data_IF_240824724655
#
_entry.id   IF_240824724655
#
_cell.length_a   1.000
_cell.length_b   1.000
_cell.length_c   1.000
_cell.angle_alpha   90.00
_cell.angle_beta   90.00
_cell.angle_gamma   90.00
#
_symmetry.space_group_name_H-M   'P 1'
#
loop_
_entity.id
_entity.type
_entity.pdbx_description
1 polymer ?
#
# COMPACT_ATOMS: atom_id res chain seq x y z
N UNK A 1 -25.86 -39.99 -17.98
CA UNK A 1 -25.49 -39.36 -18.06
C UNK A 1 -24.95 -38.84 -18.16
N UNK A 2 -25.23 -38.64 -17.57
CA UNK A 2 -24.90 -37.59 -17.55
C UNK A 2 -24.41 -37.01 -17.32
N UNK A 3 -24.82 -36.89 -17.30
CA UNK A 3 -23.93 -36.29 -16.72
C UNK A 3 -23.46 -35.96 -16.16
N UNK A 4 -23.26 -35.51 -16.38
CA UNK A 4 -23.44 -34.79 -15.82
C UNK A 4 -22.85 -33.80 -15.85
N UNK A 5 -22.99 -33.93 -16.23
CA UNK A 5 -22.13 -33.38 -15.96
C UNK A 5 -21.98 -32.41 -15.37
N UNK A 6 -22.40 -32.76 -15.60
CA UNK A 6 -21.23 -31.51 -15.12
C UNK A 6 -21.16 -31.34 -15.04
N UNK A 7 -20.89 -31.14 -15.37
CA UNK A 7 -20.78 -30.38 -15.02
C UNK A 7 -20.35 -29.81 -14.58
N UNK A 8 -20.41 -29.89 -14.92
CA UNK A 8 -19.97 -28.85 -14.16
C UNK A 8 -19.18 -28.69 -13.92
N UNK A 9 -19.12 -28.29 -14.15
CA UNK A 9 -18.51 -27.85 -13.89
C UNK A 9 -18.27 -27.14 -13.92
N UNK A 10 -18.49 -27.00 -13.86
CA UNK A 10 -17.58 -26.24 -13.74
C UNK A 10 -17.22 -25.46 -13.49
N UNK A 11 -17.54 -25.62 -13.11
CA UNK A 11 -17.11 -24.28 -12.95
C UNK A 11 -16.69 -24.11 -12.79
N UNK A 12 -16.98 -23.84 -13.22
CA UNK A 12 -16.46 -22.70 -12.68
C UNK A 12 -15.96 -22.70 -12.41
N UNK A 13 -15.98 -22.04 -12.43
CA UNK A 13 -15.61 -21.90 -11.97
C UNK A 13 -15.14 -20.67 -12.38
N UNK A 14 -14.57 -20.75 -12.92
CA UNK A 14 -13.72 -19.59 -13.12
C UNK A 14 -13.71 -18.61 -12.10
N UNK A 15 -14.21 -18.68 -11.11
CA UNK A 15 -14.27 -18.37 -10.10
C UNK A 15 -12.77 -18.23 -9.70
N UNK A 16 -12.48 -18.00 -9.01
CA UNK A 16 -11.03 -17.52 -8.67
C UNK A 16 -10.22 -16.75 -9.04
N UNK A 17 -10.18 -16.45 -10.26
CA UNK A 17 -9.23 -15.65 -11.44
C UNK A 17 -9.39 -15.00 -10.61
N UNK A 18 -10.83 -13.98 -10.10
CA UNK A 18 -10.01 -12.35 -9.56
C UNK A 18 -9.90 -12.33 -8.27
N UNK A 19 -9.30 -13.19 -7.84
CA UNK A 19 -8.83 -13.23 -6.23
C UNK A 19 -7.32 -12.81 -6.50
N UNK A 20 -6.31 -13.33 -7.98
CA UNK A 20 -5.46 -12.71 -7.70
C UNK A 20 -4.82 -11.18 -8.44
N UNK A 21 -6.04 -10.39 -8.66
CA UNK A 21 -5.80 -8.93 -8.94
C UNK A 21 -5.76 -8.30 -7.19
N UNK A 22 -6.17 -9.03 -6.04
CA UNK A 22 -5.97 -8.56 -4.73
C UNK A 22 -4.81 -8.71 -3.84
N UNK A 23 -4.84 -8.11 -2.91
CA UNK A 23 -4.11 -8.13 -2.20
C UNK A 23 -4.62 -8.94 -1.28
N UNK A 24 -3.98 -9.33 0.12
CA UNK A 24 -4.64 -10.35 1.23
C UNK A 24 -4.88 -9.45 2.15
N UNK A 25 -6.37 -10.10 2.67
CA UNK A 25 -6.70 -9.19 3.55
C UNK A 25 -6.88 -9.72 4.97
N UNK A 26 -5.17 -10.54 5.25
CA UNK A 26 -4.72 -10.65 6.14
C UNK A 26 -4.18 -9.38 7.01
N UNK A 27 -3.49 -8.48 6.55
CA UNK A 27 -3.27 -7.32 7.44
C UNK A 27 -4.57 -6.36 7.05
N UNK A 28 -5.46 -6.31 6.91
CA UNK A 28 -6.23 -5.28 7.01
C UNK A 28 -6.77 -4.79 8.59
N UNK A 29 -6.62 -3.20 8.30
CA UNK A 29 -6.68 -2.66 9.54
C UNK A 29 -6.34 -1.01 9.35
N UNK A 30 -6.18 -0.71 10.46
CA UNK A 30 -5.49 1.06 10.09
C UNK A 30 -4.94 0.82 11.09
N UNK A 31 -4.00 2.10 10.16
CA UNK A 31 -2.43 1.83 11.32
C UNK A 31 -2.04 3.31 11.52
N UNK A 32 -1.13 3.53 12.03
CA UNK A 32 -0.38 5.13 12.25
C UNK A 32 1.37 5.31 12.13
N UNK A 33 1.42 6.13 11.61
CA UNK A 33 2.95 5.92 11.60
C UNK A 33 3.78 7.28 11.46
N UNK A 34 4.75 7.34 11.73
CA UNK A 34 5.61 8.64 11.75
C UNK A 34 6.47 8.62 10.69
N UNK A 35 6.01 9.99 9.80
CA UNK A 35 7.15 10.02 8.67
C UNK A 35 8.23 11.00 8.86
N UNK A 36 9.28 10.26 8.24
CA UNK A 36 10.63 11.01 8.63
C UNK A 36 11.38 11.01 7.13
N UNK A 37 11.59 12.69 6.56
CA UNK A 37 12.60 12.80 5.51
C UNK A 37 13.59 12.47 5.45
N UNK A 38 14.57 11.35 5.03
CA UNK A 38 15.36 10.95 4.73
C UNK A 38 16.50 11.18 3.53
N UNK A 39 15.90 11.75 2.65
CA UNK A 39 16.76 12.48 1.47
C UNK A 39 16.14 13.53 1.15
N UNK A 40 16.50 14.68 0.42
CA UNK A 40 16.15 15.37 -0.54
C UNK A 40 17.46 15.71 -1.41
N UNK A 41 16.50 15.17 -2.48
CA UNK A 41 17.30 15.09 -3.97
C UNK A 41 16.90 16.46 -4.85
N UNK A 42 16.01 17.39 -4.52
CA UNK A 42 15.73 18.82 -5.10
C UNK A 42 15.29 19.38 -3.62
N UNK A 43 15.23 20.71 -3.54
CA UNK A 43 14.84 21.22 -2.83
C UNK A 43 13.09 21.61 -2.48
N UNK A 44 13.00 21.78 -1.76
CA UNK A 44 11.55 22.10 -0.93
C UNK A 44 10.74 21.01 -1.02
N UNK A 45 11.61 19.75 -0.43
CA UNK A 45 11.02 18.24 0.46
C UNK A 45 9.91 18.95 1.83
N UNK A 46 8.82 18.64 1.69
CA UNK A 46 8.32 19.07 3.40
C UNK A 46 8.91 18.32 4.55
N UNK A 47 9.17 19.05 5.37
CA UNK A 47 9.99 18.11 6.82
C UNK A 47 8.47 18.14 7.58
N UNK A 48 8.02 16.24 8.07
CA UNK A 48 7.00 16.42 8.82
C UNK A 48 7.71 16.98 10.32
N UNK A 49 6.24 17.36 11.04
CA UNK A 49 6.45 17.43 12.01
C UNK A 49 6.83 16.37 12.94
N UNK A 50 7.60 16.74 13.83
CA UNK A 50 8.52 15.42 14.86
C UNK A 50 6.81 15.26 15.41
N UNK A 51 7.05 13.84 15.69
CA UNK A 51 6.08 13.42 16.33
C UNK A 51 4.40 12.98 15.94
N UNK A 52 4.22 13.83 14.65
CA UNK A 52 3.01 13.76 14.00
C UNK A 52 2.97 12.22 13.34
N UNK A 53 1.58 11.79 13.57
CA UNK A 53 1.40 10.28 13.17
C UNK A 53 0.78 10.59 11.81
N UNK A 54 0.46 9.53 10.90
CA UNK A 54 -0.19 9.41 9.42
C UNK A 54 -0.78 8.43 9.29
N UNK A 55 -2.06 8.25 9.22
CA UNK A 55 -2.49 6.87 9.03
C UNK A 55 -2.58 6.49 7.73
N UNK A 56 -2.64 5.10 7.62
CA UNK A 56 -2.36 4.24 6.54
C UNK A 56 -3.51 3.11 6.80
N UNK A 57 -4.01 3.16 5.43
CA UNK A 57 -5.67 1.95 5.57
C UNK A 57 -5.34 0.67 4.78
N UNK A 58 -5.81 -0.24 5.51
CA UNK A 58 -5.71 -1.26 4.37
C UNK A 58 -6.94 -2.36 4.87
N UNK A 59 -7.78 -2.28 3.22
CA UNK A 59 -8.87 -3.00 3.44
C UNK A 59 -9.04 -3.73 2.47
N UNK A 60 -9.28 -5.10 2.46
CA UNK A 60 -9.40 -6.03 1.38
C UNK A 60 -8.27 -6.18 0.56
N UNK A 61 -7.42 -6.00 1.74
CA UNK A 61 -5.70 -5.91 0.83
C UNK A 61 -5.17 -4.64 0.40
N UNK A 62 -5.92 -3.73 0.20
CA UNK A 62 -6.06 -2.89 -0.96
C UNK A 62 -5.29 -1.49 0.46
N UNK A 63 -4.50 -0.79 0.22
CA UNK A 63 -3.37 -0.01 0.66
C UNK A 63 -3.72 1.18 0.26
N UNK A 64 -4.39 2.06 0.86
CA UNK A 64 -3.97 3.62 1.05
C UNK A 64 -3.76 4.44 1.96
N UNK A 65 -2.79 5.84 1.61
CA UNK A 65 -1.76 6.37 2.14
C UNK A 65 -1.68 7.49 1.51
N UNK A 66 -2.40 8.74 2.24
CA UNK A 66 -2.53 10.10 2.16
C UNK A 66 -1.15 10.41 2.02
N UNK A 67 -0.11 10.80 0.97
CA UNK A 67 1.30 11.48 0.86
C UNK A 67 1.43 12.89 1.11
N UNK A 68 1.99 12.91 2.50
CA UNK A 68 1.68 14.06 2.49
C UNK A 68 2.33 15.40 2.18
N UNK A 69 3.45 15.98 1.36
CA UNK A 69 3.22 16.60 0.36
C UNK A 69 2.75 16.81 -0.45
N UNK A 70 1.78 16.28 -0.51
CA UNK A 70 0.78 16.25 -1.44
C UNK A 70 -0.42 16.40 -1.13
N UNK A 71 -1.20 17.01 -0.64
CA UNK A 71 -2.27 16.70 0.01
C UNK A 71 -3.51 15.77 -0.50
N UNK A 72 -2.87 15.90 -1.98
CA UNK A 72 -4.61 15.76 -2.64
C UNK A 72 -3.89 14.81 -3.11
N UNK A 73 -2.94 13.89 -2.87
CA UNK A 73 -2.36 12.58 -3.55
C UNK A 73 -2.29 11.54 -2.35
N UNK A 74 -3.05 10.29 -3.17
CA UNK A 74 -3.32 9.24 -2.32
C UNK A 74 -2.48 8.14 -3.33
N UNK A 75 -1.43 7.41 -2.29
CA UNK A 75 -0.75 6.40 -2.65
C UNK A 75 -1.52 4.69 -2.55
N UNK A 76 -1.96 4.11 -3.65
CA UNK A 76 -2.56 3.07 -3.50
C UNK A 76 -1.88 1.93 -3.94
N UNK A 77 -2.14 0.74 -3.31
CA UNK A 77 -1.49 -0.41 -3.65
C UNK A 77 -2.14 -1.45 -2.74
N UNK A 78 -1.25 -2.23 -2.74
CA UNK A 78 -1.69 -4.01 -2.22
C UNK A 78 -0.78 -4.37 -1.51
N UNK A 79 -1.23 -5.21 -0.52
CA UNK A 79 -0.17 -6.21 0.07
C UNK A 79 -0.44 -7.52 0.05
N UNK A 80 0.61 -8.31 -0.07
CA UNK A 80 0.83 -9.56 -0.39
C UNK A 80 0.69 -10.88 0.73
N UNK A 81 0.52 -11.86 0.95
CA UNK A 81 0.20 -12.85 2.38
C UNK A 81 1.59 -12.47 3.17
N UNK A 82 2.65 -12.34 2.49
CA UNK A 82 4.01 -11.76 3.48
C UNK A 82 3.89 -10.27 3.85
N UNK A 83 3.66 -9.78 4.01
CA UNK A 83 3.20 -8.81 4.30
C UNK A 83 3.85 -7.92 3.48
N UNK A 84 4.52 -8.08 2.14
CA UNK A 84 5.04 -6.89 1.45
C UNK A 84 3.75 -6.11 0.83
N UNK A 85 4.08 -4.99 1.19
CA UNK A 85 3.56 -3.82 0.57
C UNK A 85 4.06 -2.79 -0.71
N UNK A 86 3.17 -2.45 -0.82
CA UNK A 86 3.52 -1.58 -2.42
C UNK A 86 2.18 -1.16 -3.11
N UNK A 87 3.10 0.58 -3.25
CA UNK A 87 1.33 1.51 -3.44
C UNK A 87 2.40 2.68 -4.05
N UNK A 88 1.52 3.25 -5.02
CA UNK A 88 1.78 4.25 -6.00
C UNK A 88 1.02 5.47 -6.53
N UNK A 89 1.26 6.81 -6.47
CA UNK A 89 0.88 7.51 -7.24
C UNK A 89 1.00 8.34 -8.53
N UNK A 90 0.06 8.55 -8.92
CA UNK A 90 1.12 9.49 -10.73
C UNK A 90 0.86 10.85 -10.25
N UNK A 91 2.03 11.20 -10.29
CA UNK A 91 2.42 12.82 -9.84
C UNK A 91 2.56 13.73 -11.30
N UNK A 92 2.50 14.72 -11.30
CA UNK A 92 2.75 15.90 -12.53
C UNK A 92 4.03 15.26 -13.51
N UNK A 93 4.89 15.33 -12.45
CA UNK A 93 6.22 14.79 -13.26
C UNK A 93 7.17 13.54 -12.69
N UNK A 94 6.19 12.90 -12.50
CA UNK A 94 6.62 10.88 -12.11
C UNK A 94 5.73 10.05 -11.37
N UNK A 95 6.14 9.48 -10.17
CA UNK A 95 5.55 8.71 -9.47
C UNK A 95 6.35 9.18 -8.40
N UNK A 96 5.31 9.04 -7.48
CA UNK A 96 5.85 8.69 -5.70
C UNK A 96 5.49 7.03 -5.49
N UNK A 97 6.57 6.51 -4.90
CA UNK A 97 5.99 5.03 -4.23
C UNK A 97 6.50 4.63 -3.24
N UNK A 98 5.34 3.80 -3.08
CA UNK A 98 5.94 3.23 -1.30
C UNK A 98 6.18 1.95 -1.41
N UNK A 99 7.36 1.43 -0.77
CA UNK A 99 7.78 -0.17 -0.65
C UNK A 99 8.10 -0.43 0.92
N UNK A 100 7.29 -1.35 1.18
CA UNK A 100 7.78 -1.84 2.85
C UNK A 100 7.06 -3.18 3.09
N UNK A 101 7.30 -3.23 4.28
CA UNK A 101 6.69 -4.72 4.71
C UNK A 101 5.67 -4.24 5.77
N UNK A 102 5.28 -5.40 5.96
CA UNK A 102 4.40 -5.65 7.59
C UNK A 102 4.82 -6.88 8.38
N UNK A 103 5.16 -6.66 9.59
CA UNK A 103 5.39 -7.73 10.47
C UNK A 103 4.58 -7.27 11.83
N UNK A 104 3.73 -8.32 11.70
CA UNK A 104 3.04 -8.38 12.75
C UNK A 104 2.03 -6.91 13.08
N UNK A 105 1.72 -6.08 13.74
CA UNK A 105 1.13 -4.54 13.33
C UNK A 105 2.30 -4.12 13.32
N UNK A 106 3.18 -3.85 12.65
CA UNK A 106 4.34 -2.91 12.33
C UNK A 106 4.49 -2.87 10.82
N UNK A 107 4.74 -1.53 10.51
CA UNK A 107 4.75 -1.11 9.15
C UNK A 107 5.92 -0.31 8.90
N UNK A 108 6.77 -0.91 8.29
CA UNK A 108 8.10 -0.51 7.57
C UNK A 108 8.21 0.15 6.35
N UNK A 109 8.08 1.19 5.89
CA UNK A 109 7.98 1.25 4.83
C UNK A 109 8.78 2.59 4.05
N UNK A 110 9.17 2.53 2.85
CA UNK A 110 9.78 4.01 2.08
C UNK A 110 9.40 4.01 0.95
N UNK A 111 9.42 5.57 0.96
CA UNK A 111 8.46 6.34 0.20
C UNK A 111 9.22 7.32 -1.41
N UNK A 112 9.41 6.84 -1.63
CA UNK A 112 10.46 7.81 -3.24
C UNK A 112 9.82 8.50 -3.83
N UNK A 113 9.88 9.87 -4.47
CA UNK A 113 9.56 10.48 -5.28
C UNK A 113 10.87 11.03 -6.15
N UNK A 114 10.13 11.97 -7.47
CA UNK A 114 11.85 12.22 -8.24
C UNK A 114 12.74 13.31 -6.88
N UNK A 115 11.74 14.14 -6.22
CA UNK A 115 12.84 15.02 -5.47
C UNK A 115 12.95 14.45 -4.03
N UNK A 116 11.91 13.75 -3.24
CA UNK A 116 11.81 13.48 -1.74
C UNK A 116 12.05 11.93 -1.38
N UNK A 117 12.66 11.53 -0.70
CA UNK A 117 12.83 10.32 -0.17
C UNK A 117 12.04 10.22 1.74
N UNK A 118 11.43 9.50 1.94
CA UNK A 118 10.76 9.63 3.57
C UNK A 118 10.63 8.19 3.62
N UNK A 119 10.98 8.34 5.05
CA UNK A 119 10.71 6.47 5.79
C UNK A 119 9.22 6.62 6.25
N UNK A 120 8.47 5.64 6.72
CA UNK A 120 7.41 5.35 6.62
C UNK A 120 7.85 4.29 8.07
N UNK A 121 7.01 4.79 9.54
CA UNK A 121 7.38 3.90 10.66
C UNK A 121 6.10 3.97 11.89
N UNK A 122 5.26 3.22 11.57
CA UNK A 122 4.12 2.90 12.79
C UNK A 122 4.45 3.00 14.31
N UNK A 123 3.85 3.05 14.72
CA UNK A 123 3.85 3.08 16.16
C UNK A 123 2.63 2.83 16.70
N UNK A 124 2.76 2.15 18.06
CA UNK A 124 2.08 1.11 18.79
C UNK A 124 1.58 2.17 19.63
#
# INVERSE_FOLDING_TARGET
MLRLLGLGLLLGTGLGSVAWAQGSAKFDGQYRGELTLTKEIKENCTQPPLGALYPLSISGGEVRFAYLPRFDTTLRGTVDEKGILKASARLKHGFVQMSGRIQGNNITAYIVSPSCHYTYQTKD
#
